data_IF_160793335282
#
_entry.id   IF_160793335282
#
_cell.length_a   1.000
_cell.length_b   1.000
_cell.length_c   1.000
_cell.angle_alpha   90.00
_cell.angle_beta   90.00
_cell.angle_gamma   90.00
#
_symmetry.space_group_name_H-M   'P 1'
#
loop_
_entity.id
_entity.type
_entity.pdbx_description
1 polymer ?
#
# COMPACT_ATOMS: atom_id res chain seq x y z
N UNK A 1 4.90 11.96 -17.50
CA UNK A 1 4.19 12.51 -16.76
C UNK A 1 5.38 13.86 -16.45
N UNK A 2 4.65 15.09 -16.51
CA UNK A 2 5.60 16.58 -16.54
C UNK A 2 4.71 16.39 -14.25
N UNK A 3 5.98 16.92 -13.78
CA UNK A 3 6.27 17.49 -12.19
C UNK A 3 4.67 17.59 -12.01
N UNK A 4 3.96 18.29 -12.37
CA UNK A 4 2.75 19.35 -12.23
C UNK A 4 2.06 18.44 -12.44
N UNK A 5 1.54 17.34 -13.55
CA UNK A 5 0.51 16.45 -13.56
C UNK A 5 0.91 15.38 -12.38
N UNK A 6 2.18 15.01 -11.84
CA UNK A 6 2.43 14.00 -11.01
C UNK A 6 1.83 14.22 -9.46
N UNK A 7 1.91 15.52 -9.24
CA UNK A 7 1.49 16.17 -7.80
C UNK A 7 -0.08 16.53 -7.67
N UNK A 8 -0.77 16.75 -8.87
CA UNK A 8 -2.28 16.71 -9.15
C UNK A 8 -2.65 15.21 -8.97
N UNK A 9 -1.66 14.24 -10.02
CA UNK A 9 -2.16 12.94 -9.59
C UNK A 9 -1.95 12.31 -8.26
N UNK A 10 -0.82 12.79 -7.35
CA UNK A 10 -0.95 12.08 -5.74
C UNK A 10 -2.00 13.09 -5.06
N UNK A 11 -2.43 14.20 -5.11
CA UNK A 11 -2.75 14.67 -4.36
C UNK A 11 -4.76 14.34 -4.59
N UNK A 12 -4.92 13.53 -5.74
CA UNK A 12 -6.14 12.74 -6.22
C UNK A 12 -6.13 11.82 -5.70
N UNK A 13 -5.07 10.79 -6.03
CA UNK A 13 -5.19 9.66 -5.38
C UNK A 13 -5.16 9.81 -3.60
N UNK A 14 -4.77 10.41 -2.80
CA UNK A 14 -4.36 10.65 -1.48
C UNK A 14 -6.03 11.36 -1.51
N UNK A 15 -6.68 12.19 -1.74
CA UNK A 15 -8.16 12.30 -1.83
C UNK A 15 -9.04 11.46 -1.51
N UNK A 16 -9.10 10.29 -2.24
CA UNK A 16 -9.43 9.00 -2.57
C UNK A 16 -9.74 8.03 -1.28
N UNK A 17 -8.45 8.58 -0.24
CA UNK A 17 -8.29 7.54 1.09
C UNK A 17 -8.23 8.64 1.91
N UNK A 18 -8.48 7.85 3.15
CA UNK A 18 -8.60 8.44 4.59
C UNK A 18 -7.91 7.46 5.58
N UNK A 19 -6.90 7.42 6.32
CA UNK A 19 -5.73 6.84 7.18
C UNK A 19 -6.41 6.55 7.83
N UNK A 20 -6.94 5.86 9.20
CA UNK A 20 -7.01 6.05 10.38
C UNK A 20 -6.46 6.78 11.46
N UNK A 21 -6.86 7.60 12.50
CA UNK A 21 -6.27 8.13 13.66
C UNK A 21 -5.84 9.53 12.71
N UNK A 22 -5.81 9.49 11.67
CA UNK A 22 -5.73 11.20 11.40
C UNK A 22 -6.69 12.80 11.47
N UNK A 23 -6.54 13.20 12.50
CA UNK A 23 -7.26 14.42 13.17
C UNK A 23 -6.61 15.78 12.33
N UNK A 24 -7.56 17.04 11.96
CA UNK A 24 -6.90 18.03 11.63
C UNK A 24 -5.53 18.75 11.78
N UNK A 25 -5.17 18.02 13.00
CA UNK A 25 -4.10 18.57 13.39
C UNK A 25 -3.00 17.70 13.57
N UNK A 26 -3.20 16.28 13.36
CA UNK A 26 -2.25 15.17 13.15
C UNK A 26 -2.60 14.01 11.99
N UNK A 27 -1.54 14.69 11.02
CA UNK A 27 -1.53 14.29 9.26
C UNK A 27 -0.50 13.28 9.67
N UNK A 28 -0.94 11.51 8.96
CA UNK A 28 0.40 11.06 9.22
C UNK A 28 1.12 11.66 8.05
N UNK A 29 2.85 11.43 7.83
CA UNK A 29 3.43 11.97 6.94
C UNK A 29 3.26 10.86 5.22
N UNK A 30 3.58 11.30 4.27
CA UNK A 30 4.07 10.39 2.88
C UNK A 30 5.14 9.73 3.41
N UNK A 31 5.23 8.50 2.65
CA UNK A 31 6.21 7.70 2.80
C UNK A 31 6.56 7.17 4.82
N UNK A 32 5.56 7.42 5.08
CA UNK A 32 5.44 6.83 6.66
C UNK A 32 4.90 5.34 6.95
N UNK A 33 5.70 4.26 7.53
CA UNK A 33 5.70 3.29 7.57
C UNK A 33 4.45 2.87 8.76
N UNK A 34 3.39 2.22 9.15
CA UNK A 34 2.34 2.29 10.17
C UNK A 34 2.59 0.67 10.44
N UNK A 35 3.23 0.32 12.08
CA UNK A 35 3.40 -1.21 12.46
C UNK A 35 1.94 -1.00 13.00
N UNK A 36 1.09 -2.22 13.47
CA UNK A 36 0.08 -2.15 13.93
C UNK A 36 0.31 -3.76 14.50
N UNK A 37 0.25 -3.74 15.77
CA UNK A 37 0.35 -4.94 16.54
C UNK A 37 -0.72 -6.38 16.89
N UNK A 38 -1.53 -5.84 15.65
CA UNK A 38 -2.44 -6.58 15.28
C UNK A 38 -1.87 -8.00 14.62
N UNK A 39 -1.32 -7.23 13.50
CA UNK A 39 -0.55 -8.03 12.35
C UNK A 39 0.50 -8.79 13.14
N UNK A 40 0.92 -9.83 12.06
CA UNK A 40 2.46 -10.71 12.39
C UNK A 40 3.35 -10.06 12.03
N UNK A 41 4.81 -9.88 12.67
CA UNK A 41 6.15 -9.38 12.42
C UNK A 41 5.79 -9.80 10.98
N UNK A 42 6.36 -11.29 10.18
CA UNK A 42 6.50 -11.45 9.15
C UNK A 42 5.65 -10.56 8.20
N UNK A 43 4.41 -10.27 8.13
CA UNK A 43 3.64 -9.09 7.59
C UNK A 43 4.23 -7.66 7.31
N UNK A 44 4.18 -7.17 8.83
CA UNK A 44 4.78 -5.60 8.94
C UNK A 44 6.26 -5.63 8.21
N UNK A 45 6.84 -6.88 8.39
CA UNK A 45 8.47 -6.37 7.66
C UNK A 45 8.35 -6.79 6.13
N UNK A 46 7.40 -7.88 5.74
CA UNK A 46 7.16 -7.20 4.30
C UNK A 46 6.52 -6.47 3.80
N UNK A 47 5.88 -5.64 4.56
CA UNK A 47 5.10 -4.02 4.13
C UNK A 47 6.51 -3.09 4.19
N UNK A 48 6.87 -3.09 5.19
CA UNK A 48 8.58 -2.56 5.13
C UNK A 48 9.02 -2.82 3.80
N UNK A 49 9.54 -3.72 3.78
CA UNK A 49 10.07 -4.33 2.26
C UNK A 49 9.45 -3.56 1.13
N UNK A 50 8.38 -3.86 0.78
CA UNK A 50 7.29 -3.16 -0.39
C UNK A 50 7.54 -1.68 -0.24
N UNK A 51 7.50 -0.88 0.94
CA UNK A 51 7.75 0.49 1.27
C UNK A 51 9.22 0.78 0.34
N UNK A 52 10.12 0.04 0.90
CA UNK A 52 11.51 0.44 0.55
C UNK A 52 11.72 0.27 -0.70
N UNK A 53 10.61 -0.78 -1.86
CA UNK A 53 11.04 -0.53 -3.01
C UNK A 53 10.39 0.10 -3.68
N UNK A 54 9.21 0.98 -3.49
CA UNK A 54 8.33 2.20 -3.88
C UNK A 54 9.58 3.32 -3.90
N UNK A 55 10.16 3.41 -2.41
CA UNK A 55 11.47 4.58 -2.64
C UNK A 55 12.40 4.42 -3.36
N UNK A 56 12.97 2.92 -3.83
CA UNK A 56 14.27 3.16 -4.28
C UNK A 56 13.48 3.80 -5.94
N UNK A 57 12.69 3.39 -6.27
CA UNK A 57 11.92 3.49 -7.48
C UNK A 57 11.54 5.14 -7.87
N UNK A 58 12.03 5.91 -6.47
CA UNK A 58 11.33 7.64 -6.37
C UNK A 58 9.85 7.79 -6.04
N UNK A 59 9.45 6.64 -5.87
CA UNK A 59 7.54 7.00 -6.11
C UNK A 59 7.33 7.57 -4.64
N UNK A 60 5.78 7.75 -4.40
CA UNK A 60 5.33 8.12 -3.08
C UNK A 60 4.17 7.28 -2.80
N UNK A 61 3.92 6.77 -0.84
CA UNK A 61 3.25 5.94 -0.43
C UNK A 61 2.84 6.24 0.80
N UNK A 62 1.52 5.98 1.00
CA UNK A 62 0.89 5.56 2.51
C UNK A 62 0.28 4.24 2.79
N UNK A 63 0.69 4.09 3.97
CA UNK A 63 0.04 2.58 4.53
C UNK A 63 -1.43 2.95 5.08
N UNK A 64 -1.90 1.87 5.55
CA UNK A 64 -3.31 1.62 6.09
C UNK A 64 -4.27 2.58 5.89
N UNK A 65 -4.19 2.57 4.73
CA UNK A 65 -5.41 3.66 4.25
C UNK A 65 -6.81 3.30 3.76
N UNK A 66 -7.52 3.75 4.04
CA UNK A 66 -9.24 2.89 3.78
C UNK A 66 -9.51 3.82 3.12
N UNK A 67 -10.28 3.00 1.59
CA UNK A 67 -10.83 3.82 0.49
C UNK A 67 -12.49 4.25 1.22
N UNK A 68 -12.24 5.93 0.40
CA UNK A 68 -13.55 6.63 0.52
C UNK A 68 -14.39 5.92 0.29
N UNK A 69 -14.50 5.17 -1.68
CA UNK A 69 -15.60 4.39 -2.32
C UNK A 69 -16.22 2.85 -1.45
N UNK A 70 -15.34 2.35 -1.05
CA UNK A 70 -15.30 0.58 -0.83
C UNK A 70 -15.22 0.88 1.05
N UNK A 71 -14.62 1.53 1.43
CA UNK A 71 -14.47 1.33 2.62
C UNK A 71 -13.52 0.39 3.33
N UNK A 72 -12.62 -0.08 2.28
CA UNK A 72 -11.66 -0.95 2.80
C UNK A 72 -10.39 -0.80 2.51
N UNK A 73 -9.69 -1.03 3.65
CA UNK A 73 -8.20 -1.04 3.93
C UNK A 73 -7.21 -1.46 2.86
N UNK A 74 -6.24 -0.80 2.89
CA UNK A 74 -5.09 -1.36 2.24
C UNK A 74 -3.96 -1.24 3.01
N UNK A 75 -3.08 -1.88 2.82
CA UNK A 75 -2.11 -2.23 3.36
C UNK A 75 -1.01 -0.83 3.23
N UNK A 76 -0.92 -1.19 1.91
CA UNK A 76 0.39 0.47 1.10
C UNK A 76 -0.75 0.55 -0.51
N UNK A 77 -0.59 2.36 -0.47
CA UNK A 77 -1.51 2.75 -1.64
C UNK A 77 -0.04 3.35 -2.15
N UNK A 78 0.31 3.29 -3.55
CA UNK A 78 1.10 4.15 -4.44
C UNK A 78 0.46 5.81 -4.92
N UNK A 79 1.20 6.39 -4.30
CA UNK A 79 0.18 8.19 -4.63
C UNK A 79 0.37 8.00 -6.01
N UNK A 80 1.58 7.51 -6.38
CA UNK A 80 1.89 8.22 -8.09
C UNK A 80 0.95 7.43 -9.06
N UNK A 81 0.41 6.03 -9.04
CA UNK A 81 -0.04 5.35 -10.20
C UNK A 81 -1.85 4.99 -9.73
N UNK A 82 -1.83 5.09 -7.65
CA UNK A 82 -3.12 4.84 -7.49
C UNK A 82 -3.47 3.32 -7.41
N UNK A 83 -1.92 2.45 -7.31
CA UNK A 83 -2.17 1.54 -7.06
C UNK A 83 -1.81 1.23 -5.50
N UNK A 84 -2.87 -0.33 -5.72
CA UNK A 84 -3.19 -1.15 -3.94
C UNK A 84 -2.46 -1.87 -3.61
N UNK A 85 -1.39 -1.88 -2.88
CA UNK A 85 -0.53 -3.31 -2.83
C UNK A 85 -0.71 -3.73 -1.19
N UNK A 86 -1.56 -5.48 -1.49
CA UNK A 86 -1.93 -6.01 -0.19
C UNK A 86 -0.89 -7.29 0.23
N UNK A 87 -0.22 -7.14 1.71
CA UNK A 87 0.84 -8.17 1.83
C UNK A 87 0.17 -9.39 2.32
N UNK A 88 -0.12 -10.65 1.95
CA UNK A 88 -0.35 -11.82 2.70
C UNK A 88 0.48 -12.64 2.74
N UNK A 89 0.64 -13.25 3.82
CA UNK A 89 1.58 -14.60 4.67
C UNK A 89 1.08 -15.63 4.60
N UNK A 90 -0.38 -16.30 4.02
CA UNK A 90 -0.95 -17.10 3.78
C UNK A 90 -2.10 -17.20 2.67
N UNK A 91 -2.13 -18.55 2.08
CA UNK A 91 -2.42 -18.46 0.70
C UNK A 91 -4.13 -18.05 1.11
N UNK A 92 -4.88 -18.82 2.68
CA UNK A 92 -5.83 -18.38 2.76
C UNK A 92 -6.46 -17.21 2.81
N UNK A 93 -5.69 -16.11 3.56
CA UNK A 93 -6.34 -14.94 3.66
C UNK A 93 -5.86 -13.81 2.08
N UNK A 94 -5.17 -14.65 1.05
CA UNK A 94 -4.95 -14.08 -0.30
C UNK A 94 -6.37 -14.09 -0.93
N UNK A 95 -7.08 -15.32 -0.68
CA UNK A 95 -8.21 -15.72 -1.36
C UNK A 95 -9.44 -14.28 -1.24
N UNK A 96 -9.21 -13.97 -0.47
CA UNK A 96 -10.50 -12.51 -0.06
C UNK A 96 -10.03 -11.08 -1.09
N UNK A 97 -9.19 -11.46 -2.53
CA UNK A 97 -9.35 -10.58 -3.24
C UNK A 97 -9.05 -11.50 -4.59
N UNK A 98 -9.56 -12.46 -4.75
CA UNK A 98 -9.77 -13.38 -5.93
C UNK A 98 -10.73 -12.57 -6.76
N UNK A 99 -11.84 -12.57 -6.04
CA UNK A 99 -12.89 -12.00 -6.15
C UNK A 99 -13.41 -10.31 -5.92
N UNK A 100 -12.40 -9.70 -5.47
CA UNK A 100 -12.41 -8.27 -5.03
C UNK A 100 -12.51 -7.29 -6.12
N UNK A 101 -14.00 -6.80 -6.44
CA UNK A 101 -13.86 -5.55 -7.07
C UNK A 101 -13.36 -4.19 -6.35
N UNK A 102 -12.46 -3.90 -7.50
CA UNK A 102 -12.31 -2.48 -6.78
C UNK A 102 -11.69 -1.37 -7.63
N UNK A 103 -12.02 0.03 -7.35
CA UNK A 103 -11.96 0.80 -8.51
C UNK A 103 -10.54 1.22 -9.12
N UNK A 104 -9.56 0.50 -7.98
CA UNK A 104 -8.05 0.99 -8.10
C UNK A 104 -7.43 -0.49 -8.09
N UNK A 105 -6.19 -0.61 -9.48
CA UNK A 105 -5.61 -1.72 -9.46
C UNK A 105 -5.18 -2.37 -7.68
N UNK A 106 -5.29 -3.75 -7.70
CA UNK A 106 -5.10 -4.48 -6.34
C UNK A 106 -3.64 -5.49 -6.67
N UNK A 107 -2.21 -5.08 -6.14
CA UNK A 107 -1.64 -6.30 -6.86
C UNK A 107 -1.19 -7.19 -4.84
N UNK A 108 -1.45 -8.06 -5.36
CA UNK A 108 -1.70 -9.27 -3.90
C UNK A 108 0.14 -9.57 -3.42
N UNK A 109 0.95 -9.34 -2.68
CA UNK A 109 2.28 -9.68 -2.30
C UNK A 109 1.89 -11.13 -1.49
N UNK A 110 1.79 -12.41 -2.21
CA UNK A 110 2.32 -13.61 -1.76
C UNK A 110 3.09 -13.90 -1.28
N UNK A 111 3.66 -13.89 0.43
CA UNK A 111 5.11 -13.96 0.58
C UNK A 111 5.38 -15.23 0.72
N UNK A 112 5.02 -16.71 0.85
CA UNK A 112 4.86 -17.36 1.13
C UNK A 112 5.52 -18.39 -0.92
N UNK A 113 5.32 -17.60 -1.55
CA UNK A 113 5.53 -18.01 -3.08
C UNK A 113 7.16 -17.13 -3.89
N UNK A 114 6.91 -16.48 -2.34
CA UNK A 114 8.71 -15.70 -2.99
C UNK A 114 9.94 -16.65 -2.54
N UNK A 115 10.79 -17.01 -3.41
CA UNK A 115 11.55 -18.23 -2.55
C UNK A 115 12.77 -17.83 -2.23
N UNK A 116 13.06 -16.42 -2.44
CA UNK A 116 14.35 -15.51 -2.07
C UNK A 116 13.83 -14.23 -1.41
N UNK A 117 13.48 -13.78 -0.48
CA UNK A 117 13.24 -12.09 -0.19
C UNK A 117 13.93 -11.68 0.13
N UNK A 118 15.37 -12.07 0.06
CA UNK A 118 16.72 -10.75 0.19
C UNK A 118 16.29 -10.13 -1.41
N UNK A 119 16.65 -10.96 -2.30
CA UNK A 119 16.34 -10.82 -4.05
C UNK A 119 15.22 -9.81 -4.53
N UNK A 120 14.40 -10.14 -3.75
CA UNK A 120 12.51 -10.19 -4.23
C UNK A 120 12.73 -8.19 -5.16
N UNK A 121 12.18 -8.11 -5.61
CA UNK A 121 11.68 -6.65 -6.12
C UNK A 121 10.72 -6.46 -6.83
N UNK A 122 10.17 -4.95 -6.01
CA UNK A 122 8.62 -5.14 -6.66
C UNK A 122 8.21 -4.75 -8.13
N UNK A 123 7.82 -5.50 -9.12
CA UNK A 123 7.46 -4.61 -9.84
C UNK A 123 6.16 -3.91 -10.30
N UNK A 124 5.88 -3.07 -10.52
CA UNK A 124 4.86 -2.02 -10.73
C UNK A 124 5.26 -0.38 -11.33
#
# INVERSE_FOLDING_TARGET
MNQKELLIQRKKVWRSYHVPGMGNYTTRPVNAIFLSPKNTWEHEMWKAKVCHEILKKGMKFVTEAVCNKTGDRADIVVLDTGDRIEVETTKRRAKRFESKESPFPITVIATWAIPDPEKWELII
#
